data_IF_293615102346
#
_entry.id   IF_293615102346
#
_cell.length_a   1.000
_cell.length_b   1.000
_cell.length_c   1.000
_cell.angle_alpha   90.00
_cell.angle_beta   90.00
_cell.angle_gamma   90.00
#
_symmetry.space_group_name_H-M   'P 1'
#
loop_
_entity.id
_entity.type
_entity.pdbx_description
1 polymer ?
#
# COMPACT_ATOMS: atom_id res chain seq x y z
N UNK A 1 10.00 -7.74 7.44
CA UNK A 1 9.94 -6.49 6.58
C UNK A 1 10.87 -6.53 5.52
N UNK A 2 10.39 -6.15 4.38
CA UNK A 2 10.74 -6.56 2.93
C UNK A 2 10.59 -4.99 2.40
N UNK A 3 11.29 -3.78 2.51
CA UNK A 3 10.79 -2.50 1.94
C UNK A 3 10.50 -2.15 0.32
N UNK A 4 11.80 -2.84 -0.29
CA UNK A 4 12.44 -3.51 -1.77
C UNK A 4 10.83 -3.61 -2.11
N UNK A 5 10.54 -4.77 -1.87
CA UNK A 5 9.58 -5.67 -2.41
C UNK A 5 7.98 -4.82 -1.71
N UNK A 6 7.65 -4.82 -0.78
CA UNK A 6 6.70 -3.54 -0.59
C UNK A 6 6.45 -2.49 -1.66
N UNK A 7 7.61 -1.66 -1.75
CA UNK A 7 7.79 -0.43 -2.68
C UNK A 7 7.34 -1.21 -4.27
N UNK A 8 8.00 -2.11 -5.00
CA UNK A 8 7.64 -2.86 -5.74
C UNK A 8 6.14 -3.05 -6.24
N UNK A 9 5.76 -3.93 -4.93
CA UNK A 9 4.21 -4.15 -5.26
C UNK A 9 3.13 -3.13 -4.89
N UNK A 10 3.72 -2.17 -4.48
CA UNK A 10 2.65 -0.53 -4.29
C UNK A 10 2.94 0.12 -5.87
N UNK A 11 4.06 0.63 -6.40
CA UNK A 11 3.90 0.86 -8.02
C UNK A 11 3.11 -0.13 -8.65
N UNK A 12 2.91 -1.50 -8.36
CA UNK A 12 2.29 -2.57 -9.53
C UNK A 12 0.36 -2.04 -9.21
N UNK A 13 0.53 -1.57 -8.03
CA UNK A 13 -1.19 -1.23 -7.68
C UNK A 13 -1.43 -0.42 -7.67
N UNK A 14 -0.66 0.77 -7.88
CA UNK A 14 -0.79 1.97 -8.32
C UNK A 14 -1.23 2.24 -9.93
N UNK A 15 -0.48 1.34 -10.60
CA UNK A 15 -0.51 1.45 -12.31
C UNK A 15 -1.89 0.76 -12.49
N UNK A 16 -2.35 -0.40 -11.77
CA UNK A 16 -3.51 -0.99 -11.86
C UNK A 16 -4.63 -0.11 -11.55
N UNK A 17 -4.88 0.67 -10.24
CA UNK A 17 -5.46 1.71 -9.76
C UNK A 17 -5.95 2.52 -10.98
N UNK A 18 -4.72 2.98 -11.58
CA UNK A 18 -4.69 4.17 -12.90
C UNK A 18 -5.43 3.91 -13.95
N UNK A 19 -4.92 2.44 -14.03
CA UNK A 19 -6.11 1.75 -15.44
C UNK A 19 -7.30 1.29 -15.09
N UNK A 20 -7.99 1.54 -13.50
CA UNK A 20 -9.06 0.80 -13.49
C UNK A 20 -10.19 2.20 -13.17
N UNK A 21 -9.71 3.50 -12.84
CA UNK A 21 -10.16 4.63 -12.47
C UNK A 21 -10.28 4.34 -11.43
N UNK A 22 -9.46 3.46 -9.80
CA UNK A 22 -9.92 3.50 -8.97
C UNK A 22 -9.28 5.07 -7.95
N UNK A 23 -9.74 6.21 -8.01
CA UNK A 23 -8.97 7.43 -7.59
C UNK A 23 -8.75 7.07 -5.89
N UNK A 24 -9.59 6.67 -5.17
CA UNK A 24 -9.60 6.94 -3.96
C UNK A 24 -8.11 5.85 -3.08
N UNK A 25 -8.55 4.76 -4.24
CA UNK A 25 -7.01 3.75 -3.71
C UNK A 25 -5.77 5.10 -4.00
N UNK A 26 -5.70 5.50 -5.56
CA UNK A 26 -4.52 5.78 -5.92
C UNK A 26 -3.79 7.10 -5.04
N UNK A 27 -4.90 7.76 -4.37
CA UNK A 27 -3.97 8.40 -3.56
C UNK A 27 -3.50 7.76 -2.47
N UNK A 28 -4.26 7.12 -1.62
CA UNK A 28 -3.97 6.08 -0.83
C UNK A 28 -2.42 5.70 -0.95
N UNK A 29 -2.56 4.93 -2.09
CA UNK A 29 -1.11 4.15 -2.62
C UNK A 29 0.15 5.11 -2.56
N UNK A 30 -0.05 6.33 -3.31
CA UNK A 30 0.78 7.19 -3.69
C UNK A 30 1.26 7.47 -1.86
N UNK A 31 0.31 8.24 -1.41
CA UNK A 31 0.73 8.45 -0.06
C UNK A 31 1.89 7.52 0.76
N UNK A 32 1.76 6.14 0.49
CA UNK A 32 2.23 5.00 1.09
C UNK A 32 3.69 5.15 0.36
N UNK A 33 4.09 5.15 -0.98
CA UNK A 33 4.83 5.34 -1.52
C UNK A 33 5.41 5.95 -0.91
N UNK A 34 5.14 7.91 -0.42
CA UNK A 34 6.30 8.43 0.05
C UNK A 34 6.83 8.42 1.24
N UNK A 35 6.02 7.74 1.92
CA UNK A 35 6.56 7.33 3.50
C UNK A 35 7.39 6.31 3.45
N UNK A 36 7.31 5.12 2.48
CA UNK A 36 8.56 4.09 2.00
C UNK A 36 9.88 4.39 1.80
N UNK A 37 9.26 5.27 0.37
CA UNK A 37 11.01 6.19 -0.42
C UNK A 37 11.57 7.04 0.54
N UNK A 38 11.19 7.29 1.99
CA UNK A 38 11.90 8.39 3.21
C UNK A 38 13.09 7.75 3.68
N UNK A 39 14.29 7.99 3.30
CA UNK A 39 15.85 7.60 3.96
C UNK A 39 15.56 6.74 5.16
N UNK A 40 14.52 7.46 5.64
CA UNK A 40 14.68 7.38 7.85
C UNK A 40 13.48 7.02 7.78
N UNK A 41 12.64 5.89 7.29
CA UNK A 41 11.16 4.95 7.58
C UNK A 41 11.58 5.26 9.14
N UNK A 42 10.30 4.90 10.10
CA UNK A 42 10.70 4.68 11.16
C UNK A 42 9.56 4.34 11.15
N UNK A 43 10.26 2.82 12.58
CA UNK A 43 9.51 1.67 12.84
C UNK A 43 7.92 2.09 13.20
N UNK A 44 7.52 3.49 13.84
CA UNK A 44 6.23 4.13 13.98
C UNK A 44 5.34 4.42 13.08
N UNK A 45 5.99 5.13 11.78
CA UNK A 45 5.30 5.19 10.61
C UNK A 45 5.24 3.96 10.03
N UNK A 46 6.15 2.80 9.62
CA UNK A 46 5.40 1.26 9.29
C UNK A 46 4.28 0.87 9.69
N UNK A 47 4.26 1.07 11.30
CA UNK A 47 3.43 0.63 12.41
C UNK A 47 1.88 1.18 12.03
N UNK A 48 1.72 2.68 11.46
CA UNK A 48 1.14 3.39 11.03
C UNK A 48 0.15 2.88 9.39
N UNK A 49 1.37 2.80 8.20
CA UNK A 49 0.99 2.35 7.42
C UNK A 49 0.20 1.18 7.39
N UNK A 50 1.14 -0.04 7.84
CA UNK A 50 0.45 -1.14 8.32
C UNK A 50 -1.01 -0.99 9.14
N UNK A 51 -1.02 -0.58 10.08
CA UNK A 51 -2.88 -0.28 10.07
C UNK A 51 -3.78 0.52 9.08
N UNK A 52 -3.15 1.38 8.30
CA UNK A 52 -3.67 2.06 7.42
C UNK A 52 -4.15 0.88 6.23
N UNK A 53 -3.42 0.20 6.01
CA UNK A 53 -3.99 -1.15 4.43
C UNK A 53 -4.89 -1.65 5.61
N UNK A 54 -4.65 -2.42 6.81
CA UNK A 54 -6.06 -2.95 7.01
C UNK A 54 -7.17 -2.43 7.29
N UNK A 55 -7.16 -1.23 7.48
CA UNK A 55 -8.44 0.07 7.58
C UNK A 55 -8.67 0.07 5.87
N UNK A 56 -8.16 0.05 5.33
CA UNK A 56 -8.51 -0.03 3.60
C UNK A 56 -8.55 -0.78 3.17
N UNK A 57 -8.62 -1.97 3.70
CA UNK A 57 -9.03 -3.78 3.80
C UNK A 57 -10.49 -3.99 3.89
N UNK A 58 -10.62 -2.62 5.31
CA UNK A 58 -12.30 -3.36 5.84
C UNK A 58 -13.22 -1.83 5.76
N UNK A 59 -12.68 -0.84 4.77
CA UNK A 59 -13.69 0.11 4.72
C UNK A 59 -13.77 0.69 3.04
N UNK A 60 -12.27 0.58 2.50
CA UNK A 60 -12.24 0.90 1.16
C UNK A 60 -12.80 -0.16 -0.04
N UNK A 61 -12.79 0.52 -1.19
CA UNK A 61 -13.22 -0.20 -2.53
C UNK A 61 -12.29 -0.36 -3.04
N UNK A 62 -12.23 -1.54 -3.53
CA UNK A 62 -11.22 -2.44 -4.18
C UNK A 62 -11.77 -3.76 -5.13
N UNK A 63 -10.84 -3.93 -6.02
CA UNK A 63 -11.75 -5.92 -6.47
C UNK A 63 -10.54 -6.87 -5.92
N UNK A 64 -10.66 -8.02 -6.22
CA UNK A 64 -9.73 -8.94 -5.60
C UNK A 64 -8.56 -9.40 -6.37
N UNK A 65 -8.23 -8.41 -7.27
CA UNK A 65 -6.60 -8.34 -6.98
C UNK A 65 -6.03 -7.20 -6.71
N UNK A 66 -6.40 -6.22 -6.61
CA UNK A 66 -6.22 -5.10 -5.45
C UNK A 66 -6.09 -5.56 -4.07
N UNK A 67 -7.36 -6.38 -3.84
CA UNK A 67 -7.52 -7.13 -2.10
C UNK A 67 -6.03 -7.82 -2.07
N UNK A 68 -5.57 -8.90 -3.17
CA UNK A 68 -4.94 -9.70 -2.93
C UNK A 68 -3.03 -8.85 -2.79
N UNK A 69 -3.34 -8.10 -3.67
CA UNK A 69 -1.77 -7.53 -3.26
C UNK A 69 -1.48 -6.57 -2.43
N UNK A 70 -2.73 -6.23 -1.74
CA UNK A 70 -2.47 -5.21 -0.87
C UNK A 70 -2.67 -6.44 0.42
N UNK A 71 -3.25 -7.52 0.86
CA UNK A 71 -2.48 -8.30 1.57
C UNK A 71 -0.95 -8.69 1.68
N UNK A 72 -0.33 -8.89 1.02
CA UNK A 72 0.96 -9.23 0.13
C UNK A 72 1.76 -8.20 1.21
N UNK A 73 1.00 -6.65 0.49
CA UNK A 73 1.96 -5.29 0.75
C UNK A 73 1.86 -5.34 2.79
N UNK A 74 0.94 -5.96 3.06
CA UNK A 74 0.86 -5.91 4.76
C UNK A 74 2.01 -7.04 5.04
N UNK A 75 1.80 -8.31 4.36
CA UNK A 75 2.93 -9.27 4.69
C UNK A 75 4.67 -8.61 4.62
N UNK A 76 4.75 -8.01 4.10
CA UNK A 76 6.27 -7.14 4.07
C UNK A 76 6.20 -6.16 4.93
N UNK A 77 5.12 -6.18 5.31
CA UNK A 77 5.40 -5.19 6.30
C UNK A 77 5.44 -5.43 7.79
N UNK A 78 5.46 -6.57 7.93
CA UNK A 78 5.34 -7.13 9.26
C UNK A 78 6.86 -8.17 9.33
#
# INVERSE_FOLDING_TARGET
MNIDSAMTLLADIITDSEHNNRDQGIEFYQSAMCVLISENVKKSELKSLHSNFCGYLAHGEFDNAEYQKTLKLIDFLE
#
